data_IF_803519287679
#
_entry.id   IF_803519287679
#
_cell.length_a   1.000
_cell.length_b   1.000
_cell.length_c   1.000
_cell.angle_alpha   90.00
_cell.angle_beta   90.00
_cell.angle_gamma   90.00
#
_symmetry.space_group_name_H-M   'P 1'
#
loop_
_entity.id
_entity.type
_entity.pdbx_description
1 polymer ?
#
# COMPACT_ATOMS: atom_id res chain seq x y z
N UNK A 1 -24.29 -13.16 -41.30
CA UNK A 1 -23.56 -13.61 -41.31
C UNK A 1 -23.83 -14.47 -40.16
N UNK A 2 -23.79 -15.25 -39.44
CA UNK A 2 -24.24 -16.05 -38.65
C UNK A 2 -22.81 -16.55 -38.29
N UNK A 3 -22.34 -16.06 -36.89
CA UNK A 3 -21.60 -16.63 -36.28
C UNK A 3 -20.44 -17.51 -36.81
N UNK A 4 -21.45 -18.55 -36.99
CA UNK A 4 -21.12 -20.01 -37.36
C UNK A 4 -20.72 -20.34 -38.65
N UNK A 5 -20.94 -19.12 -39.37
CA UNK A 5 -20.06 -18.95 -40.74
C UNK A 5 -18.82 -18.04 -40.98
N UNK A 6 -18.26 -18.19 -39.45
CA UNK A 6 -16.62 -16.77 -39.78
C UNK A 6 -16.31 -17.89 -38.34
N UNK A 7 -16.53 -18.67 -37.54
CA UNK A 7 -16.11 -19.15 -36.45
C UNK A 7 -15.22 -20.54 -37.44
N UNK A 8 -14.09 -20.75 -36.59
CA UNK A 8 -13.54 -22.52 -36.81
C UNK A 8 -15.06 -22.94 -35.67
N UNK A 9 -14.50 -24.16 -35.84
CA UNK A 9 -15.85 -25.18 -35.64
C UNK A 9 -15.48 -24.65 -33.72
N UNK A 10 -16.78 -24.21 -33.38
CA UNK A 10 -17.29 -23.55 -31.94
C UNK A 10 -18.09 -24.95 -31.35
N UNK A 11 -17.66 -25.47 -29.69
CA UNK A 11 -18.37 -26.32 -28.87
C UNK A 11 -19.48 -25.88 -28.58
N UNK A 12 -21.07 -26.29 -29.10
CA UNK A 12 -22.04 -26.10 -28.73
C UNK A 12 -22.67 -26.62 -27.41
N UNK A 13 -23.46 -25.87 -26.49
CA UNK A 13 -24.11 -26.31 -25.10
C UNK A 13 -25.33 -25.91 -25.03
N UNK A 14 -26.39 -26.82 -24.42
CA UNK A 14 -27.64 -26.09 -23.89
C UNK A 14 -27.81 -25.54 -22.64
N UNK A 15 -27.88 -24.38 -22.13
CA UNK A 15 -28.15 -24.05 -21.13
C UNK A 15 -28.87 -24.26 -20.35
N UNK A 16 -28.22 -24.90 -18.84
CA UNK A 16 -28.92 -25.25 -17.72
C UNK A 16 -29.29 -24.35 -16.38
N UNK A 17 -28.62 -23.56 -16.52
CA UNK A 17 -28.29 -22.33 -15.55
C UNK A 17 -26.98 -22.12 -15.59
N UNK A 18 -26.77 -21.09 -14.65
CA UNK A 18 -25.94 -20.03 -13.88
C UNK A 18 -24.61 -20.86 -13.85
N UNK A 19 -24.64 -22.13 -12.58
CA UNK A 19 -23.84 -22.86 -12.51
C UNK A 19 -23.38 -23.99 -13.36
N UNK A 20 -24.20 -24.17 -13.53
CA UNK A 20 -23.98 -25.67 -14.99
C UNK A 20 -22.86 -25.21 -15.97
N UNK A 21 -23.22 -23.71 -16.35
CA UNK A 21 -22.52 -22.79 -17.41
C UNK A 21 -21.18 -22.74 -17.48
N UNK A 22 -21.05 -21.97 -15.81
CA UNK A 22 -19.94 -21.76 -15.60
C UNK A 22 -18.52 -23.50 -15.71
N UNK A 23 -19.33 -24.26 -14.89
CA UNK A 23 -18.51 -25.53 -14.86
C UNK A 23 -18.32 -25.79 -16.40
N UNK A 24 -19.22 -25.95 -17.55
CA UNK A 24 -18.57 -26.20 -19.17
C UNK A 24 -17.56 -25.18 -19.51
N UNK A 25 -18.11 -24.00 -18.90
CA UNK A 25 -16.80 -22.73 -19.23
C UNK A 25 -15.39 -23.19 -19.09
N UNK A 26 -15.53 -23.22 -17.45
CA UNK A 26 -14.46 -24.20 -16.56
C UNK A 26 -13.39 -25.42 -17.35
N UNK A 27 -14.54 -25.95 -17.85
CA UNK A 27 -13.64 -27.47 -18.29
C UNK A 27 -13.22 -26.90 -19.79
N UNK A 28 -14.18 -26.59 -20.39
CA UNK A 28 -13.74 -25.68 -22.28
C UNK A 28 -12.17 -25.01 -22.06
N UNK A 29 -12.46 -23.71 -20.84
CA UNK A 29 -11.17 -23.00 -20.33
C UNK A 29 -9.82 -24.34 -19.96
N UNK A 30 -10.22 -25.22 -19.64
CA UNK A 30 -8.69 -26.34 -19.03
C UNK A 30 -8.27 -26.96 -20.76
N UNK A 31 -9.30 -27.41 -21.47
CA UNK A 31 -8.98 -27.69 -22.70
C UNK A 31 -7.99 -26.71 -23.64
N UNK A 32 -8.59 -25.84 -23.77
CA UNK A 32 -8.29 -24.58 -24.46
C UNK A 32 -6.68 -23.96 -23.99
N UNK A 33 -6.65 -24.21 -22.67
CA UNK A 33 -5.31 -23.81 -22.05
C UNK A 33 -4.22 -24.57 -22.33
N UNK A 34 -4.98 -26.54 -22.42
CA UNK A 34 -3.54 -27.22 -23.07
C UNK A 34 -3.37 -27.60 -24.23
N UNK A 35 -4.28 -26.65 -25.40
CA UNK A 35 -3.78 -26.71 -26.78
C UNK A 35 -3.75 -25.45 -27.43
N UNK A 36 -3.58 -24.47 -27.20
CA UNK A 36 -3.73 -23.17 -27.20
C UNK A 36 -3.21 -22.49 -28.86
N UNK A 37 -2.45 -23.70 -29.47
CA UNK A 37 -1.93 -23.21 -30.68
C UNK A 37 -2.94 -23.64 -31.97
N UNK A 38 -4.24 -24.25 -31.94
CA UNK A 38 -4.95 -24.55 -32.50
C UNK A 38 -6.76 -24.98 -32.18
N UNK A 39 -7.05 -24.60 -31.13
CA UNK A 39 -8.44 -24.60 -30.69
C UNK A 39 -9.00 -22.56 -30.56
N UNK A 40 -10.18 -22.82 -30.91
CA UNK A 40 -11.06 -22.06 -30.92
C UNK A 40 -11.43 -21.14 -29.59
N UNK A 41 -11.20 -19.61 -29.34
CA UNK A 41 -11.24 -19.45 -27.58
C UNK A 41 -12.99 -19.27 -27.38
N UNK A 42 -13.84 -19.59 -28.33
CA UNK A 42 -15.41 -19.64 -28.01
C UNK A 42 -16.10 -20.77 -27.51
N UNK A 43 -16.95 -20.62 -27.12
CA UNK A 43 -18.24 -21.70 -26.88
C UNK A 43 -19.37 -20.65 -27.14
N UNK A 44 -20.26 -21.81 -27.78
CA UNK A 44 -21.93 -21.14 -27.62
C UNK A 44 -22.28 -22.04 -26.78
N UNK A 45 -23.46 -21.19 -26.23
CA UNK A 45 -24.85 -21.51 -25.21
C UNK A 45 -26.00 -21.19 -26.33
N UNK A 46 -26.89 -22.67 -26.14
CA UNK A 46 -28.17 -21.89 -26.45
C UNK A 46 -28.82 -21.62 -25.11
N UNK A 47 -29.45 -20.34 -25.55
CA UNK A 47 -30.10 -19.43 -24.30
C UNK A 47 -31.37 -18.70 -24.70
N UNK A 48 -32.96 -18.66 -24.41
CA UNK A 48 -33.94 -18.09 -24.64
C UNK A 48 -33.35 -16.64 -24.82
N UNK A 49 -33.80 -16.36 -25.27
CA UNK A 49 -33.90 -14.24 -25.06
C UNK A 49 -34.07 -13.85 -23.80
N UNK A 50 -35.59 -14.86 -23.04
CA UNK A 50 -35.80 -14.15 -21.56
C UNK A 50 -34.27 -14.62 -20.74
N UNK A 51 -33.91 -16.07 -20.63
CA UNK A 51 -32.99 -16.29 -19.83
C UNK A 51 -31.41 -15.66 -19.91
N UNK A 52 -31.28 -15.31 -21.08
CA UNK A 52 -30.01 -14.36 -21.84
C UNK A 52 -30.37 -12.68 -21.19
N UNK A 53 -31.47 -12.11 -21.13
CA UNK A 53 -31.85 -10.95 -20.18
C UNK A 53 -31.24 -10.93 -18.61
N UNK A 54 -32.25 -12.35 -18.40
CA UNK A 54 -32.37 -12.21 -17.10
C UNK A 54 -31.10 -12.70 -15.97
N UNK A 55 -30.19 -13.73 -16.91
CA UNK A 55 -28.89 -14.39 -16.05
C UNK A 55 -27.78 -13.40 -16.52
N UNK A 56 -27.70 -12.81 -17.64
CA UNK A 56 -26.40 -12.01 -18.50
C UNK A 56 -26.32 -10.82 -18.40
N UNK A 57 -27.58 -10.75 -18.99
CA UNK A 57 -27.65 -8.38 -19.27
C UNK A 57 -27.79 -8.38 -18.03
N UNK A 58 -28.58 -8.14 -17.08
CA UNK A 58 -29.33 -7.62 -15.90
C UNK A 58 -28.16 -7.35 -14.93
N UNK A 59 -28.29 -6.41 -14.50
CA UNK A 59 -27.30 -6.19 -13.74
C UNK A 59 -27.42 -6.36 -12.31
N UNK A 60 -28.78 -6.60 -11.66
CA UNK A 60 -28.60 -6.80 -10.63
C UNK A 60 -28.43 -8.17 -10.23
N UNK A 61 -28.88 -9.55 -10.88
CA UNK A 61 -29.15 -10.29 -11.12
C UNK A 61 -27.76 -11.42 -11.82
N UNK A 62 -27.30 -10.69 -13.13
CA UNK A 62 -26.25 -11.53 -13.98
C UNK A 62 -24.89 -11.97 -12.57
N UNK A 63 -24.27 -13.07 -13.39
CA UNK A 63 -23.15 -13.29 -12.63
C UNK A 63 -21.90 -12.72 -13.45
N UNK A 64 -21.37 -11.87 -12.16
CA UNK A 64 -20.10 -11.29 -13.04
C UNK A 64 -19.03 -11.57 -14.33
N UNK A 65 -18.56 -13.27 -13.52
CA UNK A 65 -17.90 -13.47 -14.50
C UNK A 65 -18.67 -13.90 -16.63
N UNK A 66 -19.75 -14.31 -16.02
CA UNK A 66 -20.20 -14.85 -17.37
C UNK A 66 -20.82 -13.75 -18.02
N UNK A 67 -20.97 -12.24 -17.64
CA UNK A 67 -21.28 -11.08 -18.03
C UNK A 67 -20.06 -10.21 -18.98
N UNK A 68 -18.70 -10.66 -18.44
CA UNK A 68 -17.80 -10.82 -18.60
C UNK A 68 -17.26 -11.47 -19.95
N UNK A 69 -17.72 -12.61 -20.26
CA UNK A 69 -17.14 -13.72 -21.26
C UNK A 69 -18.30 -13.27 -22.58
N UNK A 70 -18.94 -12.78 -22.22
CA UNK A 70 -20.31 -12.73 -22.97
C UNK A 70 -19.88 -11.47 -24.39
N UNK A 71 -19.96 -12.46 -25.46
CA UNK A 71 -19.29 -11.31 -26.82
C UNK A 71 -20.68 -11.23 -27.89
N UNK A 72 -21.36 -11.74 -27.66
CA UNK A 72 -22.53 -11.46 -28.42
C UNK A 72 -24.14 -12.46 -28.39
N UNK A 73 -25.09 -12.28 -28.24
CA UNK A 73 -26.03 -12.91 -28.21
C UNK A 73 -26.99 -12.93 -29.96
N UNK A 74 -27.44 -13.79 -30.66
CA UNK A 74 -28.40 -13.59 -31.53
C UNK A 74 -29.56 -14.43 -31.29
N UNK A 75 -30.49 -13.18 -31.11
CA UNK A 75 -31.71 -13.92 -30.88
C UNK A 75 -32.70 -15.12 -31.99
N UNK A 76 -31.99 -14.82 -33.26
CA UNK A 76 -32.85 -15.54 -34.10
C UNK A 76 -32.41 -16.76 -34.07
N UNK A 77 -31.22 -17.09 -33.12
CA UNK A 77 -30.59 -18.70 -33.11
C UNK A 77 -31.02 -18.89 -31.52
N UNK A 78 -30.90 -18.15 -30.72
CA UNK A 78 -30.95 -18.30 -29.22
C UNK A 78 -29.40 -18.77 -29.15
N UNK A 79 -28.57 -18.08 -29.91
CA UNK A 79 -26.92 -18.33 -29.61
C UNK A 79 -26.00 -17.20 -29.04
N UNK A 80 -25.56 -17.66 -27.46
CA UNK A 80 -25.14 -16.73 -26.93
C UNK A 80 -23.57 -16.84 -27.07
N UNK A 81 -22.71 -16.41 -27.89
CA UNK A 81 -21.22 -16.73 -27.36
C UNK A 81 -20.40 -16.08 -26.47
N UNK A 82 -19.48 -16.66 -26.06
CA UNK A 82 -18.82 -16.56 -25.09
C UNK A 82 -17.42 -16.84 -25.33
N UNK A 83 -16.57 -15.89 -24.86
CA UNK A 83 -14.95 -15.80 -25.00
C UNK A 83 -14.53 -16.76 -23.90
N UNK A 84 -13.76 -17.90 -24.17
CA UNK A 84 -13.65 -18.54 -22.74
C UNK A 84 -11.96 -17.76 -22.23
N UNK A 85 -12.75 -16.63 -21.05
CA UNK A 85 -11.62 -16.46 -20.08
C UNK A 85 -11.39 -17.09 -18.91
N UNK A 86 -10.10 -17.53 -18.44
CA UNK A 86 -10.61 -18.17 -17.21
C UNK A 86 -10.81 -17.37 -16.36
N UNK A 87 -11.53 -17.59 -15.13
CA UNK A 87 -12.24 -17.25 -14.14
C UNK A 87 -11.02 -15.91 -13.08
N UNK A 88 -9.77 -16.64 -12.77
CA UNK A 88 -8.85 -16.47 -12.03
C UNK A 88 -7.94 -14.91 -13.27
N UNK A 89 -7.92 -14.96 -14.60
CA UNK A 89 -7.36 -14.41 -14.79
C UNK A 89 -7.92 -13.14 -15.35
N UNK A 90 -9.16 -13.35 -15.56
CA UNK A 90 -10.41 -12.25 -15.76
C UNK A 90 -10.76 -11.72 -14.30
N UNK A 91 -10.73 -12.24 -13.24
CA UNK A 91 -10.51 -11.62 -11.80
C UNK A 91 -9.06 -10.42 -11.59
N UNK A 92 -8.23 -11.29 -12.06
CA UNK A 92 -7.02 -10.68 -11.82
C UNK A 92 -6.71 -9.42 -12.94
N UNK A 93 -6.78 -9.07 -14.09
CA UNK A 93 -6.99 -8.08 -15.05
C UNK A 93 -8.10 -7.08 -14.38
N UNK A 94 -8.91 -7.59 -14.00
CA UNK A 94 -10.20 -6.26 -13.57
C UNK A 94 -9.13 -6.21 -12.21
N UNK A 95 -9.43 -6.88 -11.32
CA UNK A 95 -8.16 -6.20 -9.89
C UNK A 95 -7.01 -5.32 -10.39
N UNK A 96 -6.28 -5.20 -11.54
CA UNK A 96 -5.64 -4.29 -11.63
C UNK A 96 -5.91 -2.98 -12.17
N UNK A 97 -6.88 -3.69 -13.02
CA UNK A 97 -7.61 -2.52 -14.17
C UNK A 97 -8.30 -1.71 -12.46
N UNK A 98 -9.08 -1.80 -11.91
CA UNK A 98 -10.15 -0.48 -11.20
C UNK A 98 -8.96 0.17 -10.22
N UNK A 99 -7.21 -0.59 -10.14
CA UNK A 99 -6.84 0.19 -8.87
C UNK A 99 -5.75 0.96 -9.93
N UNK A 100 -5.47 0.45 -10.88
CA UNK A 100 -4.33 1.61 -11.98
C UNK A 100 -5.57 2.45 -12.21
N UNK A 101 -6.77 2.39 -12.73
CA UNK A 101 -8.01 3.42 -13.14
C UNK A 101 -7.89 4.77 -12.17
N UNK A 102 -7.91 3.81 -11.12
CA UNK A 102 -8.38 4.82 -9.79
C UNK A 102 -6.88 5.87 -9.84
N UNK A 103 -5.92 5.53 -9.86
CA UNK A 103 -4.11 6.24 -9.72
C UNK A 103 -4.70 7.35 -11.08
N UNK A 104 -4.79 6.83 -11.72
CA UNK A 104 -4.79 7.28 -13.04
C UNK A 104 -6.37 8.32 -13.02
N UNK A 105 -7.08 8.41 -12.61
CA UNK A 105 -8.11 9.50 -11.73
C UNK A 105 -7.87 10.56 -10.97
N UNK A 106 -7.26 10.10 -10.20
CA UNK A 106 -6.61 10.93 -9.15
C UNK A 106 -5.42 12.07 -9.64
N UNK A 107 -4.71 11.51 -10.18
CA UNK A 107 -2.88 11.98 -10.72
C UNK A 107 -3.79 12.79 -12.35
N UNK A 108 -3.99 12.12 -13.01
CA UNK A 108 -3.97 12.95 -14.59
C UNK A 108 -5.34 11.91 -15.14
N UNK A 109 -6.81 12.76 -15.68
CA UNK A 109 -7.13 11.71 -16.20
C UNK A 109 -6.90 11.90 -18.08
N UNK A 110 -5.54 11.75 -18.42
CA UNK A 110 -5.04 12.36 -19.53
C UNK A 110 -4.22 10.94 -19.73
N UNK A 111 -5.30 10.03 -19.73
CA UNK A 111 -4.67 8.25 -19.92
C UNK A 111 -5.94 7.60 -20.50
N UNK A 112 -6.25 6.86 -21.73
CA UNK A 112 -6.76 6.22 -22.35
C UNK A 112 -6.46 4.59 -22.06
N UNK A 113 -7.36 4.22 -20.71
CA UNK A 113 -7.87 2.60 -21.01
C UNK A 113 -8.06 2.29 -21.99
N UNK A 114 -7.59 1.47 -22.51
CA UNK A 114 -8.73 0.53 -23.96
C UNK A 114 -9.14 -0.67 -23.26
N UNK A 115 -10.25 -0.71 -22.75
CA UNK A 115 -10.87 -1.69 -22.19
C UNK A 115 -11.45 -2.69 -23.15
N UNK A 116 -11.07 -2.34 -24.47
CA UNK A 116 -11.33 -3.48 -25.64
C UNK A 116 -10.13 -3.48 -26.60
N UNK A 117 -8.65 -4.01 -25.84
CA UNK A 117 -7.72 -3.94 -26.45
C UNK A 117 -7.50 -3.88 -28.52
N UNK A 118 -6.75 -2.95 -28.64
CA UNK A 118 -6.98 -2.87 -30.41
C UNK A 118 -5.56 -4.21 -30.26
N UNK A 119 -5.38 -4.68 -32.06
CA UNK A 119 -4.61 -5.55 -32.14
C UNK A 119 -3.29 -4.51 -32.78
N UNK A 120 -2.00 -5.24 -32.04
CA UNK A 120 -0.88 -4.41 -32.61
C UNK A 120 -0.17 -5.14 -33.55
N UNK A 121 0.19 -4.36 -34.65
CA UNK A 121 0.75 -4.67 -35.41
C UNK A 121 2.75 -4.36 -35.08
N UNK A 122 3.18 -5.79 -34.88
CA UNK A 122 4.17 -6.37 -34.87
C UNK A 122 4.93 -5.87 -36.33
N UNK A 123 6.86 -6.08 -36.15
CA UNK A 123 7.39 -6.36 -37.06
C UNK A 123 7.54 -7.91 -37.95
N UNK A 124 7.03 -7.93 -39.02
CA UNK A 124 6.99 -9.36 -39.87
C UNK A 124 5.32 -9.70 -39.46
N UNK A 125 4.36 -8.86 -39.63
CA UNK A 125 3.14 -8.44 -39.50
C UNK A 125 2.66 -9.85 -38.31
N UNK A 126 3.58 -9.95 -37.29
CA UNK A 126 2.55 -10.46 -36.21
C UNK A 126 2.25 -9.74 -35.62
N UNK A 127 0.47 -9.52 -35.96
CA UNK A 127 -0.15 -9.26 -34.32
C UNK A 127 -0.36 -9.95 -33.27
N UNK A 128 -0.30 -8.49 -31.75
CA UNK A 128 -0.56 -9.11 -30.79
C UNK A 128 -2.19 -8.36 -30.48
N UNK A 129 -2.55 -8.77 -29.05
CA UNK A 129 -3.79 -8.28 -27.88
C UNK A 129 -3.11 -8.40 -26.65
N UNK A 130 -3.05 -6.85 -25.81
CA UNK A 130 -2.43 -6.89 -24.41
C UNK A 130 -3.99 -7.47 -23.86
N UNK A 131 -3.78 -7.91 -22.78
CA UNK A 131 -5.23 -8.13 -21.81
C UNK A 131 -5.01 -6.41 -21.28
N UNK A 132 -4.87 -5.88 -20.94
CA UNK A 132 -5.01 -4.31 -20.60
C UNK A 132 -3.97 -3.48 -21.48
N UNK A 133 -4.34 -2.11 -22.05
CA UNK A 133 -3.03 -1.06 -22.06
C UNK A 133 -3.92 0.13 -21.62
N UNK A 134 -2.85 1.24 -21.55
CA UNK A 134 -3.22 2.40 -20.88
C UNK A 134 -1.95 3.69 -22.27
N UNK A 135 -2.83 3.93 -22.61
CA UNK A 135 -1.64 5.61 -23.70
C UNK A 135 -2.25 6.65 -23.16
N UNK A 136 -2.07 7.32 -22.94
CA UNK A 136 -1.92 9.16 -22.75
C UNK A 136 -2.54 9.39 -24.21
N UNK A 137 -3.25 10.18 -23.63
CA UNK A 137 -4.26 11.00 -24.84
C UNK A 137 -4.32 12.27 -25.00
N UNK A 138 -2.75 12.58 -24.73
CA UNK A 138 -2.19 13.44 -25.06
C UNK A 138 -0.33 13.13 -25.10
N UNK A 139 -0.06 12.82 -25.79
CA UNK A 139 1.32 12.29 -26.22
C UNK A 139 1.95 12.88 -27.07
N UNK A 140 2.99 13.73 -26.69
CA UNK A 140 3.86 14.67 -27.11
C UNK A 140 4.82 14.02 -28.02
N UNK A 141 5.04 12.51 -28.03
CA UNK A 141 5.85 11.31 -29.03
C UNK A 141 4.94 10.92 -30.13
N UNK A 142 3.93 11.26 -29.98
CA UNK A 142 2.40 11.02 -31.36
C UNK A 142 2.99 9.18 -31.26
N UNK A 143 3.05 8.54 -30.20
CA UNK A 143 2.88 7.03 -30.54
C UNK A 143 1.66 6.31 -30.69
N UNK A 144 1.78 5.27 -31.81
CA UNK A 144 1.06 4.62 -31.67
C UNK A 144 0.68 3.29 -30.68
N UNK A 145 1.46 3.07 -29.68
CA UNK A 145 1.70 2.05 -29.21
C UNK A 145 1.59 2.56 -27.51
N UNK A 146 1.00 1.73 -26.72
CA UNK A 146 0.36 2.01 -24.89
C UNK A 146 1.97 2.45 -24.42
N UNK A 147 1.77 3.00 -23.38
CA UNK A 147 2.94 2.98 -22.50
C UNK A 147 3.28 1.87 -21.84
N UNK A 148 2.16 1.56 -20.82
CA UNK A 148 2.22 0.28 -20.19
C UNK A 148 1.51 -0.70 -20.79
N UNK A 149 1.59 -1.51 -20.56
CA UNK A 149 0.55 -3.21 -21.07
C UNK A 149 0.75 -4.07 -19.85
N UNK A 150 -0.66 -4.39 -19.49
CA UNK A 150 -0.58 -5.74 -18.61
C UNK A 150 -0.61 -7.12 -19.39
N UNK A 151 -0.56 -8.13 -19.22
CA UNK A 151 -0.39 -9.30 -19.38
C UNK A 151 -0.99 -10.49 -18.02
N UNK A 152 -1.97 -11.01 -18.42
CA UNK A 152 -2.20 -11.99 -17.19
C UNK A 152 -1.61 -13.69 -17.35
N UNK A 153 -1.45 -14.41 -16.55
CA UNK A 153 -1.67 -15.69 -17.14
C UNK A 153 -1.51 -16.51 -16.20
N UNK A 154 -2.10 -17.84 -16.30
CA UNK A 154 -2.11 -19.15 -15.29
C UNK A 154 -0.12 -19.55 -15.72
N UNK A 155 -0.32 -20.14 -14.45
CA UNK A 155 1.05 -20.41 -14.90
C UNK A 155 1.51 -21.92 -14.77
N UNK A 156 1.25 -22.08 -15.75
CA UNK A 156 1.67 -23.91 -15.91
C UNK A 156 3.14 -24.02 -16.65
N UNK A 157 3.25 -23.35 -17.58
CA UNK A 157 4.79 -23.60 -18.19
C UNK A 157 5.31 -22.22 -18.64
N UNK A 158 6.84 -21.44 -18.11
CA UNK A 158 7.22 -20.54 -17.87
C UNK A 158 7.55 -19.80 -19.39
N UNK A 159 7.23 -20.47 -20.84
CA UNK A 159 7.83 -19.94 -21.59
C UNK A 159 7.18 -19.19 -22.34
N UNK A 160 5.46 -18.83 -22.32
CA UNK A 160 4.96 -18.02 -23.46
C UNK A 160 4.71 -16.55 -22.85
N UNK A 161 4.68 -16.38 -21.35
CA UNK A 161 4.77 -14.82 -20.67
C UNK A 161 6.14 -14.15 -20.92
N UNK A 162 6.93 -14.76 -21.33
CA UNK A 162 8.36 -13.79 -21.35
C UNK A 162 8.39 -13.37 -22.75
N UNK A 163 7.44 -14.37 -23.87
CA UNK A 163 7.25 -13.78 -25.20
C UNK A 163 6.80 -12.49 -25.07
N UNK A 164 5.57 -12.68 -24.63
CA UNK A 164 4.63 -11.82 -24.78
C UNK A 164 5.37 -10.64 -24.21
N UNK A 165 5.73 -10.65 -22.98
CA UNK A 165 7.08 -9.29 -22.72
C UNK A 165 7.57 -9.16 -23.78
N UNK A 166 8.48 -10.26 -24.15
CA UNK A 166 9.48 -9.44 -25.55
C UNK A 166 8.90 -9.08 -26.75
N UNK A 167 7.38 -9.39 -26.67
CA UNK A 167 7.00 -8.85 -28.27
C UNK A 167 6.43 -7.24 -27.71
N UNK A 168 6.01 -6.94 -26.37
CA UNK A 168 5.80 -5.16 -26.14
C UNK A 168 7.00 -4.62 -26.18
N UNK A 169 8.38 -5.38 -25.24
CA UNK A 169 8.90 -4.58 -25.09
C UNK A 169 10.29 -4.27 -26.26
N UNK A 170 10.34 -5.41 -27.07
CA UNK A 170 11.45 -5.54 -27.91
C UNK A 170 11.15 -5.27 -29.45
N UNK A 171 9.64 -5.21 -29.91
CA UNK A 171 9.08 -6.06 -30.96
C UNK A 171 8.04 -4.53 -31.61
N UNK A 172 7.72 -3.85 -30.57
CA UNK A 172 7.13 -2.42 -30.40
C UNK A 172 7.95 -1.84 -30.80
N UNK A 173 9.32 -1.62 -31.04
CA UNK A 173 10.24 -0.90 -31.01
C UNK A 173 10.64 0.30 -30.08
N UNK A 174 10.35 -0.70 -29.17
CA UNK A 174 10.60 0.51 -27.65
C UNK A 174 9.70 1.42 -27.30
N UNK A 175 8.21 1.32 -27.59
CA UNK A 175 7.39 2.59 -27.74
C UNK A 175 6.42 1.75 -26.21
N UNK A 176 6.69 0.82 -26.19
CA UNK A 176 6.02 0.21 -25.06
C UNK A 176 6.77 0.96 -23.43
N UNK A 177 7.15 1.24 -22.76
CA UNK A 177 7.92 1.29 -21.37
C UNK A 177 7.89 0.37 -20.47
N UNK A 178 6.68 0.12 -20.31
CA UNK A 178 6.58 -0.84 -19.08
C UNK A 178 5.60 -1.55 -19.16
N UNK A 179 5.78 -3.21 -18.99
CA UNK A 179 5.00 -4.39 -19.00
C UNK A 179 4.47 -4.82 -17.65
N UNK A 180 3.38 -4.76 -16.85
CA UNK A 180 2.87 -5.40 -15.93
C UNK A 180 2.83 -6.89 -16.14
N UNK A 181 3.31 -8.27 -15.67
CA UNK A 181 2.89 -8.89 -15.45
C UNK A 181 1.86 -9.62 -13.93
N UNK A 182 0.88 -10.44 -14.54
CA UNK A 182 0.53 -11.17 -13.49
C UNK A 182 0.51 -12.39 -13.63
N UNK A 183 1.07 -13.35 -12.74
CA UNK A 183 1.06 -15.04 -12.93
C UNK A 183 0.42 -15.58 -11.87
N UNK A 184 -0.63 -16.27 -12.16
CA UNK A 184 -1.72 -17.22 -10.98
C UNK A 184 -1.16 -18.66 -11.01
N UNK A 185 -0.67 -18.98 -9.93
CA UNK A 185 -0.17 -19.99 -9.20
C UNK A 185 -1.15 -20.76 -7.84
N UNK A 186 -2.61 -21.41 -8.55
CA UNK A 186 -3.62 -21.44 -8.40
C UNK A 186 -3.41 -22.91 -7.20
N UNK A 187 -2.65 -24.06 -7.61
CA UNK A 187 -2.45 -25.46 -6.97
C UNK A 187 -1.22 -24.57 -5.93
N UNK A 188 -0.40 -23.96 -5.68
CA UNK A 188 0.02 -23.03 -4.54
C UNK A 188 -0.47 -21.90 -4.02
N UNK A 189 -1.47 -21.64 -4.47
CA UNK A 189 -2.38 -20.63 -4.13
C UNK A 189 -1.37 -19.21 -3.91
N UNK A 190 -0.63 -19.13 -4.68
CA UNK A 190 0.67 -17.68 -5.16
C UNK A 190 0.14 -17.07 -6.75
N UNK A 191 0.14 -15.56 -6.04
CA UNK A 191 0.05 -14.52 -7.08
C UNK A 191 1.38 -14.00 -7.19
N UNK A 192 2.10 -14.06 -8.35
CA UNK A 192 3.22 -13.10 -9.04
C UNK A 192 3.21 -11.87 -10.04
N UNK A 193 3.45 -10.68 -9.42
CA UNK A 193 3.16 -9.70 -10.52
C UNK A 193 4.82 -8.79 -10.61
N UNK A 194 5.23 -8.89 -11.42
CA UNK A 194 6.56 -8.28 -12.20
C UNK A 194 6.34 -7.05 -13.17
N UNK A 195 7.22 -5.81 -12.76
CA UNK A 195 7.18 -4.88 -13.71
C UNK A 195 8.64 -5.27 -14.75
N UNK A 196 8.40 -5.68 -15.74
CA UNK A 196 9.30 -5.33 -16.74
C UNK A 196 9.58 -4.31 -17.43
N UNK A 197 10.96 -4.10 -17.83
CA UNK A 197 11.46 -2.72 -18.50
C UNK A 197 12.59 -3.41 -19.34
N UNK A 198 12.84 -2.81 -20.36
CA UNK A 198 14.29 -3.17 -21.32
C UNK A 198 15.32 -2.33 -20.95
N UNK A 199 16.59 -3.06 -20.36
CA UNK A 199 17.40 -3.08 -19.50
C UNK A 199 18.57 -1.84 -20.71
N UNK A 200 18.60 -0.77 -20.42
CA UNK A 200 19.43 0.39 -21.51
C UNK A 200 20.35 -0.25 -21.58
N UNK A 201 21.74 -1.12 -21.19
CA UNK A 201 23.04 -1.80 -20.73
C UNK A 201 22.48 -2.90 -22.08
N UNK A 202 21.82 -3.50 -21.16
CA UNK A 202 21.42 -4.93 -22.21
C UNK A 202 20.75 -5.05 -23.58
N UNK A 203 19.94 -4.37 -23.68
CA UNK A 203 18.48 -4.16 -24.34
C UNK A 203 17.92 -5.42 -24.71
N UNK A 204 17.69 -6.12 -23.35
CA UNK A 204 16.90 -7.23 -23.58
C UNK A 204 15.65 -6.61 -22.12
N UNK A 205 14.72 -7.32 -22.57
CA UNK A 205 13.56 -7.37 -21.03
C UNK A 205 14.10 -7.90 -19.76
N UNK A 206 13.92 -7.52 -18.45
CA UNK A 206 14.33 -8.26 -17.43
C UNK A 206 13.12 -7.43 -16.42
N UNK A 207 12.93 -7.92 -15.48
CA UNK A 207 11.90 -8.25 -14.47
C UNK A 207 12.53 -7.01 -13.63
N UNK A 208 12.34 -5.70 -13.82
CA UNK A 208 13.05 -4.87 -12.27
C UNK A 208 12.47 -4.98 -11.03
N UNK A 209 11.05 -5.32 -10.80
CA UNK A 209 10.74 -5.35 -9.35
C UNK A 209 9.05 -6.50 -9.34
N UNK A 210 9.19 -6.90 -8.49
CA UNK A 210 8.52 -8.25 -8.53
C UNK A 210 7.83 -8.13 -6.72
N UNK A 211 6.41 -8.59 -6.97
CA UNK A 211 5.72 -8.54 -5.80
C UNK A 211 4.57 -9.81 -5.95
N UNK A 212 4.53 -10.67 -4.60
CA UNK A 212 4.02 -11.77 -4.71
C UNK A 212 3.13 -12.03 -3.59
N UNK A 213 1.99 -12.66 -3.74
CA UNK A 213 0.76 -12.76 -2.70
C UNK A 213 0.93 -14.61 -2.95
N UNK A 214 0.60 -14.97 -1.45
CA UNK A 214 0.44 -16.42 -0.68
C UNK A 214 -0.61 -16.44 -0.10
N UNK A 215 -1.49 -17.09 -0.44
CA UNK A 215 -2.91 -17.31 -0.10
C UNK A 215 -3.28 -17.65 1.65
N UNK A 216 -1.82 -18.33 2.18
CA UNK A 216 -1.81 -19.91 2.67
C UNK A 216 -0.28 -19.46 3.20
N UNK A 217 0.27 -18.75 3.34
CA UNK A 217 1.96 -19.05 3.57
C UNK A 217 1.94 -20.02 4.59
N UNK A 218 3.45 -20.39 4.09
CA UNK A 218 4.22 -21.52 5.66
C UNK A 218 4.11 -20.19 6.86
N UNK A 219 4.34 -21.50 7.94
CA UNK A 219 4.63 -20.72 9.18
C UNK A 219 5.93 -19.50 8.98
N UNK A 220 6.01 -18.40 9.37
CA UNK A 220 7.10 -17.27 9.16
C UNK A 220 7.46 -16.79 8.03
N UNK A 221 6.87 -17.42 6.54
CA UNK A 221 6.70 -16.43 5.63
C UNK A 221 5.32 -15.54 5.54
N UNK A 222 6.02 -14.17 4.69
CA UNK A 222 5.18 -13.38 4.21
C UNK A 222 4.54 -13.58 3.58
N UNK A 223 2.69 -13.07 3.99
CA UNK A 223 1.44 -13.35 2.75
C UNK A 223 2.00 -12.19 1.65
N UNK A 224 2.72 -10.99 1.74
CA UNK A 224 2.78 -10.40 0.71
C UNK A 224 4.38 -9.97 0.29
N UNK A 225 4.80 -9.88 -0.09
CA UNK A 225 6.63 -9.86 -0.19
C UNK A 225 6.52 -8.60 -1.32
N UNK A 226 7.71 -8.23 -1.15
CA UNK A 226 8.28 -7.12 -2.34
C UNK A 226 7.22 -6.09 -2.31
N UNK A 227 7.61 -5.04 -3.94
CA UNK A 227 6.78 -4.14 -4.45
C UNK A 227 6.66 -3.89 -5.54
N UNK A 228 5.36 -3.12 -5.91
CA UNK A 228 5.60 -2.05 -7.46
C UNK A 228 5.47 -0.83 -7.45
N UNK A 229 6.11 -0.39 -7.87
CA UNK A 229 6.09 1.15 -8.28
C UNK A 229 6.34 1.55 -9.67
N UNK A 230 5.48 2.45 -10.43
CA UNK A 230 5.12 2.33 -11.71
C UNK A 230 5.65 4.06 -12.14
N UNK A 231 6.75 4.56 -12.29
CA UNK A 231 7.30 5.69 -12.60
C UNK A 231 5.49 6.69 -13.36
N UNK A 232 5.23 7.67 -12.85
CA UNK A 232 4.75 8.94 -13.62
C UNK A 232 4.93 9.12 -14.97
N UNK A 233 6.36 9.38 -15.15
CA UNK A 233 6.85 9.82 -16.37
C UNK A 233 6.66 8.58 -17.67
N UNK A 234 6.88 7.36 -17.08
CA UNK A 234 6.56 5.71 -18.06
C UNK A 234 5.84 6.25 -18.35
N UNK A 235 4.68 6.72 -17.71
CA UNK A 235 2.65 6.40 -18.01
C UNK A 235 2.83 7.30 -19.21
N UNK A 236 2.86 8.95 -18.47
CA UNK A 236 2.93 9.76 -19.16
C UNK A 236 3.47 10.64 -20.29
N UNK A 237 4.61 10.18 -19.78
CA UNK A 237 6.13 10.57 -20.97
C UNK A 237 6.04 11.90 -20.85
N UNK A 238 5.97 12.62 -19.85
CA UNK A 238 6.15 14.41 -19.24
C UNK A 238 6.79 14.00 -17.63
N UNK A 239 7.68 15.27 -17.47
CA UNK A 239 7.97 15.04 -15.76
C UNK A 239 6.15 15.20 -14.89
N UNK A 240 6.58 14.88 -14.02
CA UNK A 240 5.24 15.50 -12.71
C UNK A 240 5.28 16.84 -12.75
N UNK A 241 3.92 17.31 -12.42
CA UNK A 241 3.29 18.30 -11.83
C UNK A 241 3.07 18.29 -10.48
N UNK A 242 3.01 19.20 -9.81
CA UNK A 242 3.05 19.44 -8.03
C UNK A 242 1.23 18.60 -7.90
N UNK A 243 1.28 17.45 -7.29
CA UNK A 243 0.12 16.45 -7.11
C UNK A 243 0.45 15.31 -7.93
N UNK A 244 1.30 15.27 -8.43
CA UNK A 244 1.10 14.09 -9.31
C UNK A 244 2.32 13.04 -8.61
N UNK A 245 1.71 11.48 -8.40
CA UNK A 245 2.37 10.65 -8.22
C UNK A 245 2.79 9.76 -9.01
N UNK A 246 3.79 8.57 -8.49
CA UNK A 246 3.73 7.72 -9.19
C UNK A 246 2.69 6.67 -8.67
N UNK A 247 2.46 5.90 -9.53
CA UNK A 247 1.82 4.32 -9.43
C UNK A 247 2.22 3.97 -7.80
N UNK A 248 1.67 3.91 -6.57
CA UNK A 248 2.37 2.89 -5.53
C UNK A 248 1.26 2.29 -5.22
N UNK A 249 0.49 0.85 -5.87
CA UNK A 249 -0.77 0.45 -5.63
C UNK A 249 -1.65 0.20 -4.20
N UNK A 250 -0.96 0.48 -2.75
CA UNK A 250 -1.65 0.54 -1.99
C UNK A 250 -2.56 1.88 -1.35
N UNK A 251 -2.02 3.11 -1.45
CA UNK A 251 -2.49 4.04 -0.77
C UNK A 251 -3.88 4.22 -1.92
N UNK A 252 -3.62 4.08 -2.99
CA UNK A 252 -4.87 4.43 -3.82
C UNK A 252 -5.83 3.18 -3.61
N UNK A 253 -5.52 1.69 -3.17
CA UNK A 253 -6.54 0.95 -3.07
C UNK A 253 -7.75 1.16 -1.65
N UNK A 254 -6.26 2.02 -0.22
CA UNK A 254 -7.14 2.18 0.75
C UNK A 254 -8.25 3.68 0.42
N UNK A 255 -7.51 4.58 -0.10
CA UNK A 255 -8.15 5.81 -0.56
C UNK A 255 -10.03 5.65 -1.20
N UNK A 256 -10.00 4.24 -1.89
CA UNK A 256 -10.62 3.93 -2.60
C UNK A 256 -11.46 3.03 -2.49
N UNK A 257 -11.16 2.15 -1.10
CA UNK A 257 -11.93 1.67 -0.26
C UNK A 257 -12.84 2.50 0.65
N UNK A 258 -12.32 3.16 1.04
CA UNK A 258 -12.63 4.25 2.26
C UNK A 258 -13.43 5.30 1.37
N UNK A 259 -13.75 5.88 0.11
CA UNK A 259 -14.40 6.20 -0.64
C UNK A 259 -16.02 5.75 -0.70
N UNK A 260 -16.12 4.46 -0.73
CA UNK A 260 -17.24 3.51 -0.88
C UNK A 260 -17.30 3.20 0.89
N UNK A 261 -16.50 2.68 1.70
CA UNK A 261 -16.92 2.34 2.88
C UNK A 261 -16.56 3.39 3.74
N UNK A 262 -18.09 4.61 4.21
CA UNK A 262 -16.75 5.58 5.72
C UNK A 262 -16.54 4.78 6.44
N UNK A 263 -16.80 3.21 6.98
CA UNK A 263 -16.30 2.37 8.19
C UNK A 263 -15.16 1.68 8.15
N UNK A 264 -14.03 2.49 6.84
CA UNK A 264 -13.02 1.76 6.71
C UNK A 264 -12.27 1.56 7.78
N UNK A 265 -11.69 0.76 8.27
CA UNK A 265 -10.33 0.36 9.18
C UNK A 265 -9.11 -0.05 8.81
N UNK A 266 -7.71 0.55 8.55
CA UNK A 266 -6.57 0.46 8.11
C UNK A 266 -5.80 -0.82 9.36
N UNK A 267 -5.40 -1.55 8.95
CA UNK A 267 -4.20 -2.48 9.96
C UNK A 267 -2.91 -2.06 8.89
N UNK A 268 -1.94 -1.88 9.77
CA UNK A 268 -0.70 -1.41 9.09
C UNK A 268 0.70 -2.30 10.07
N UNK A 269 0.49 -3.31 8.85
CA UNK A 269 1.78 -4.00 9.22
C UNK A 269 3.21 -3.52 8.72
N UNK A 270 4.03 -2.76 8.88
CA UNK A 270 5.61 -2.11 8.77
C UNK A 270 5.97 -2.10 9.62
N UNK A 271 7.72 -1.89 9.36
CA UNK A 271 8.86 -1.79 10.07
C UNK A 271 8.86 -0.43 10.53
N UNK A 272 8.83 0.46 9.57
CA UNK A 272 9.16 2.12 9.32
C UNK A 272 7.94 3.08 9.29
N UNK A 273 8.22 4.25 9.67
CA UNK A 273 7.16 5.12 9.33
C UNK A 273 6.96 5.22 7.93
N UNK A 274 5.25 5.17 7.58
CA UNK A 274 4.65 5.38 5.72
C UNK A 274 4.00 6.28 5.96
N UNK A 275 3.82 7.07 4.97
CA UNK A 275 2.97 8.31 4.55
C UNK A 275 1.61 7.74 4.31
N UNK A 276 0.46 8.51 5.37
CA UNK A 276 -0.86 8.40 4.83
C UNK A 276 -2.12 9.32 4.20
N UNK A 277 -1.33 9.48 2.86
CA UNK A 277 -2.37 10.80 2.72
C UNK A 277 -3.32 10.31 2.72
N UNK A 278 -4.32 9.28 2.81
CA UNK A 278 -5.35 8.80 3.13
C UNK A 278 -6.03 8.95 4.38
N UNK A 279 -5.28 9.40 5.49
CA UNK A 279 -5.87 8.97 6.67
C UNK A 279 -6.89 9.59 6.89
N UNK A 280 -7.20 10.91 6.12
CA UNK A 280 -8.51 11.40 7.38
C UNK A 280 -9.57 11.03 6.10
N UNK A 281 -9.65 10.04 5.76
CA UNK A 281 -10.84 9.43 4.64
C UNK A 281 -11.30 7.83 5.30
N UNK A 282 -10.20 7.73 6.52
CA UNK A 282 -10.85 6.14 7.26
C UNK A 282 -11.15 6.59 8.60
N UNK A 283 -12.02 5.80 9.09
CA UNK A 283 -12.40 5.35 10.48
C UNK A 283 -11.72 5.69 11.61
N UNK A 284 -10.26 4.53 11.39
CA UNK A 284 -9.72 4.45 12.05
C UNK A 284 -8.23 3.65 11.60
N UNK A 285 -6.94 4.11 11.72
CA UNK A 285 -5.77 2.83 12.10
C UNK A 285 -5.15 2.10 12.83
N UNK A 286 -4.88 1.11 12.88
CA UNK A 286 -4.56 0.16 13.66
C UNK A 286 -2.47 -0.20 13.23
N UNK A 287 -1.63 0.63 14.03
CA UNK A 287 -0.46 0.05 13.71
C UNK A 287 0.15 -0.93 14.60
N UNK A 288 0.38 -2.23 13.93
CA UNK A 288 0.76 -3.40 14.38
C UNK A 288 2.38 -3.64 14.38
N UNK A 289 3.24 -2.86 13.37
CA UNK A 289 4.44 -2.79 13.38
C UNK A 289 5.09 -4.24 12.70
N UNK A 290 5.65 -5.57 12.89
CA UNK A 290 6.14 -6.64 12.86
C UNK A 290 5.46 -7.45 13.96
N UNK A 291 4.24 -7.73 13.81
CA UNK A 291 3.75 -8.63 15.12
C UNK A 291 4.35 -9.75 15.38
N UNK A 292 5.32 -10.62 14.47
CA UNK A 292 5.39 -11.93 14.60
C UNK A 292 4.44 -12.85 14.72
N UNK A 293 4.53 -14.05 14.90
CA UNK A 293 3.74 -15.41 14.45
C UNK A 293 2.25 -15.25 15.31
N UNK A 294 2.32 -14.84 16.36
CA UNK A 294 1.03 -14.54 16.83
C UNK A 294 0.02 -13.23 16.56
N UNK A 295 0.51 -12.73 15.53
CA UNK A 295 0.40 -11.31 14.99
C UNK A 295 -1.43 -11.36 14.79
N UNK A 296 -1.89 -12.78 14.03
CA UNK A 296 -3.02 -13.18 13.25
C UNK A 296 -4.24 -12.62 14.62
N UNK A 297 -3.97 -13.74 16.02
CA UNK A 297 -4.65 -13.99 16.84
C UNK A 297 -4.45 -12.34 17.86
N UNK A 298 -3.09 -11.32 17.80
CA UNK A 298 -3.00 -10.32 18.59
C UNK A 298 -4.20 -8.98 17.56
N UNK A 299 -4.60 -8.92 16.86
CA UNK A 299 -4.80 -8.41 15.68
C UNK A 299 -6.13 -8.64 15.71
N UNK A 300 -7.12 -9.68 16.09
CA UNK A 300 -8.33 -9.86 16.14
C UNK A 300 -8.75 -9.35 17.57
N UNK A 301 -8.01 -9.84 18.14
CA UNK A 301 -8.04 -9.70 20.24
C UNK A 301 -8.02 -7.90 19.92
N UNK A 302 -7.54 -7.28 19.88
CA UNK A 302 -7.56 -5.64 19.55
C UNK A 302 -8.67 -5.09 18.69
N UNK A 303 -9.31 -5.36 17.77
CA UNK A 303 -10.49 -5.31 16.84
C UNK A 303 -11.50 -5.23 17.40
N UNK A 304 -11.67 -6.73 18.04
CA UNK A 304 -13.06 -7.20 18.56
C UNK A 304 -13.26 -6.80 20.12
N UNK A 305 -11.85 -6.13 20.49
CA UNK A 305 -11.85 -4.81 22.07
C UNK A 305 -11.64 -6.28 23.28
N UNK A 306 -11.57 -7.27 22.66
CA UNK A 306 -10.47 -8.41 23.49
C UNK A 306 -9.80 -7.80 24.63
N UNK A 307 -8.58 -6.73 24.26
CA UNK A 307 -7.75 -6.33 24.70
C UNK A 307 -7.81 -4.23 24.06
N UNK A 308 -7.50 -3.86 24.71
CA UNK A 308 -7.20 -2.47 24.94
C UNK A 308 -5.58 -2.03 23.30
N UNK A 309 -6.13 -1.37 22.57
CA UNK A 309 -4.51 -1.12 22.47
C UNK A 309 -3.84 0.10 23.18
N UNK A 310 -2.69 -0.46 23.93
CA UNK A 310 -1.89 -0.09 24.83
C UNK A 310 -0.89 0.79 24.57
N UNK A 311 -0.25 0.53 22.82
CA UNK A 311 1.04 0.50 22.58
C UNK A 311 0.91 2.20 22.54
N UNK A 312 2.46 2.64 22.64
CA UNK A 312 2.54 4.12 21.69
C UNK A 312 3.83 4.01 20.71
N UNK A 313 3.85 4.80 20.17
CA UNK A 313 4.77 5.14 19.22
C UNK A 313 6.21 5.28 19.41
N UNK A 314 7.07 4.40 19.12
CA UNK A 314 8.68 4.75 19.38
C UNK A 314 9.65 5.93 18.37
N UNK A 315 8.65 5.89 16.96
CA UNK A 315 9.19 6.68 16.23
C UNK A 315 8.29 7.83 15.98
N UNK A 316 8.33 9.03 15.38
CA UNK A 316 8.17 10.03 14.68
C UNK A 316 7.63 9.64 13.01
N UNK A 317 5.85 9.61 13.13
CA UNK A 317 5.53 9.30 11.61
C UNK A 317 5.26 10.69 11.22
N UNK A 318 6.08 10.78 9.77
CA UNK A 318 6.04 12.28 9.02
C UNK A 318 4.70 12.34 8.25
N UNK A 319 4.14 13.76 8.58
CA UNK A 319 3.27 14.36 7.56
C UNK A 319 3.54 14.68 6.50
N UNK A 320 4.77 14.46 5.98
CA UNK A 320 5.54 15.01 4.69
C UNK A 320 6.66 13.98 4.36
N UNK A 321 7.56 14.05 3.46
CA UNK A 321 8.62 13.79 3.37
C UNK A 321 9.68 14.35 3.60
N UNK A 322 9.21 15.68 3.49
CA UNK A 322 9.83 17.43 4.23
C UNK A 322 10.29 17.26 5.90
N UNK A 323 9.08 16.50 6.17
CA UNK A 323 9.04 16.74 7.59
C UNK A 323 10.02 15.72 7.98
N UNK A 324 10.42 14.72 7.62
CA UNK A 324 11.65 13.92 8.09
C UNK A 324 13.16 14.61 8.41
N UNK A 325 13.48 13.69 9.32
CA UNK A 325 14.81 14.76 10.01
C UNK A 325 15.56 15.38 8.91
N UNK A 326 15.85 14.22 8.06
CA UNK A 326 17.17 14.00 7.02
C UNK A 326 16.73 15.40 5.91
N UNK A 327 15.15 15.39 5.51
CA UNK A 327 14.66 15.82 4.10
C UNK A 327 14.49 17.39 4.98
N UNK A 328 14.29 17.75 6.15
CA UNK A 328 14.05 18.76 6.57
C UNK A 328 14.48 20.13 6.12
N UNK A 329 13.53 20.80 5.01
CA UNK A 329 14.32 22.09 4.56
C UNK A 329 14.97 23.58 5.49
N UNK A 330 14.79 23.29 6.55
CA UNK A 330 15.31 24.08 7.97
C UNK A 330 16.90 23.50 8.05
N UNK A 331 17.26 22.32 7.76
CA UNK A 331 18.66 21.80 7.66
C UNK A 331 19.01 21.19 6.84
N UNK A 332 19.13 21.89 5.28
CA UNK A 332 19.51 21.23 4.44
C UNK A 332 21.07 20.36 3.90
N UNK A 333 21.88 20.75 4.92
CA UNK A 333 22.57 20.31 5.35
C UNK A 333 22.89 18.75 5.82
N UNK A 334 22.22 18.35 6.21
CA UNK A 334 21.74 17.17 6.64
C UNK A 334 21.26 15.82 5.65
N UNK A 335 21.04 16.22 4.47
CA UNK A 335 20.85 15.74 2.96
C UNK A 335 21.62 16.00 1.80
N UNK A 336 22.54 15.22 0.76
CA UNK A 336 22.88 15.67 -0.47
C UNK A 336 22.41 14.75 -1.39
N UNK A 337 21.06 15.95 -1.69
CA UNK A 337 20.57 15.51 -2.44
C UNK A 337 20.76 15.13 -3.97
N UNK A 338 21.91 15.53 -4.00
CA UNK A 338 22.58 14.76 -5.74
C UNK A 338 23.19 13.53 -5.19
N UNK A 339 23.80 13.43 -4.14
CA UNK A 339 24.32 12.29 -4.36
C UNK A 339 23.16 11.05 -3.17
N UNK A 340 22.53 11.55 -2.75
CA UNK A 340 21.16 10.76 -2.20
C UNK A 340 21.79 10.51 -0.92
N UNK A 341 23.11 10.87 0.13
CA UNK A 341 23.48 10.59 1.03
C UNK A 341 22.91 11.31 2.18
N UNK A 342 22.31 10.61 3.09
CA UNK A 342 22.16 11.51 4.26
C UNK A 342 23.36 11.97 5.44
N UNK A 343 23.83 12.77 5.91
CA UNK A 343 24.45 12.91 7.08
C UNK A 343 23.95 13.28 8.02
N UNK A 344 24.46 11.96 8.99
CA UNK A 344 24.36 11.83 10.47
C UNK A 344 25.32 12.50 11.31
N UNK A 345 24.99 13.58 12.09
CA UNK A 345 26.05 14.40 12.75
C UNK A 345 25.08 14.62 14.50
N UNK A 346 25.79 14.90 14.87
CA UNK A 346 25.47 15.26 16.62
C UNK A 346 24.71 16.16 16.70
N UNK A 347 23.33 16.30 17.66
CA UNK A 347 22.24 17.43 17.42
C UNK A 347 21.30 16.84 16.62
N UNK A 348 20.88 16.17 15.91
CA UNK A 348 19.82 15.26 15.26
C UNK A 348 18.46 15.34 16.34
N UNK A 349 17.22 15.83 16.35
CA UNK A 349 16.42 15.81 17.11
C UNK A 349 15.47 14.27 16.21
N UNK A 350 15.55 13.04 16.57
CA UNK A 350 15.14 12.14 15.85
C UNK A 350 15.26 10.84 17.34
N UNK A 351 13.67 11.11 16.71
CA UNK A 351 12.67 10.02 17.75
C UNK A 351 12.11 10.48 19.18
N UNK A 352 12.57 10.10 20.39
CA UNK A 352 11.96 10.64 21.50
C UNK A 352 12.52 12.17 22.12
N UNK A 353 13.11 13.24 21.06
CA UNK A 353 13.60 14.66 21.34
C UNK A 353 12.87 15.16 20.37
N UNK A 354 11.98 15.85 20.73
CA UNK A 354 10.48 16.70 20.14
C UNK A 354 11.07 18.18 19.89
N UNK A 355 10.54 18.59 18.70
CA UNK A 355 10.71 20.06 18.40
C UNK A 355 9.13 20.71 18.29
N UNK A 356 8.59 21.28 19.32
CA UNK A 356 7.94 22.77 19.11
C UNK A 356 7.95 23.16 20.64
N UNK A 357 7.24 24.66 20.04
CA UNK A 357 7.21 25.99 20.90
C UNK A 357 5.59 26.15 21.60
N UNK A 358 5.90 26.15 22.69
CA UNK A 358 4.63 26.76 23.33
C UNK A 358 4.52 27.36 24.87
N UNK A 359 3.82 28.28 25.60
CA UNK A 359 4.31 28.94 26.42
C UNK A 359 3.70 28.55 28.05
N UNK A 360 4.55 28.27 29.19
CA UNK A 360 4.01 27.85 29.99
C UNK A 360 3.69 28.72 31.48
N UNK A 361 2.24 28.18 32.10
CA UNK A 361 2.22 29.30 33.17
C UNK A 361 2.65 28.03 34.15
N UNK A 362 2.84 28.86 36.00
CA UNK A 362 3.86 27.80 37.11
C UNK A 362 2.71 27.56 37.67
N UNK A 363 3.21 26.44 38.48
CA UNK A 363 3.31 26.18 39.95
C UNK A 363 3.98 25.05 40.08
N UNK A 364 5.09 24.52 41.27
CA UNK A 364 5.29 25.37 42.52
C UNK A 364 5.04 24.28 43.93
N UNK A 365 6.30 23.43 43.92
CA UNK A 365 6.50 22.94 44.70
C UNK A 365 6.49 21.20 44.90
N UNK A 366 7.62 20.59 45.59
CA UNK A 366 7.25 19.32 45.59
C UNK A 366 6.74 17.74 46.43
N UNK A 367 5.84 17.71 46.16
CA UNK A 367 5.22 16.44 47.46
C UNK A 367 4.09 15.91 46.41
N UNK A 368 4.03 15.41 45.31
CA UNK A 368 2.72 14.97 44.38
C UNK A 368 2.55 13.46 44.50
N UNK A 369 1.80 13.01 45.93
CA UNK A 369 1.24 11.40 45.26
C UNK A 369 -0.10 12.32 44.36
N UNK A 370 0.02 11.24 43.31
CA UNK A 370 -1.61 11.07 42.62
C UNK A 370 -2.37 9.85 42.64
N UNK A 371 -3.58 10.22 42.57
CA UNK A 371 -5.06 9.44 42.65
C UNK A 371 -5.78 9.63 41.30
N UNK A 372 -5.51 8.90 40.29
CA UNK A 372 -6.35 8.71 39.29
C UNK A 372 -7.77 7.62 39.08
N UNK A 373 -9.07 8.28 39.05
CA UNK A 373 -10.35 7.78 38.61
C UNK A 373 -10.45 7.47 37.25
N UNK A 374 -10.67 6.27 36.82
CA UNK A 374 -11.41 5.94 35.33
C UNK A 374 -12.61 5.72 35.57
N UNK A 375 -13.42 6.27 34.59
CA UNK A 375 -14.98 6.52 34.26
C UNK A 375 -15.90 5.19 32.97
N UNK A 376 -14.41 4.53 32.65
CA UNK A 376 -15.14 3.71 31.31
C UNK A 376 -14.32 2.13 31.41
N UNK A 377 -15.71 1.09 31.68
CA UNK A 377 -15.65 -0.17 32.33
C UNK A 377 -15.19 -1.07 31.15
N UNK A 378 -13.77 -1.19 31.09
CA UNK A 378 -12.69 -2.32 30.39
C UNK A 378 -11.97 -3.04 31.67
N UNK A 379 -11.72 -4.48 31.48
CA UNK A 379 -11.36 -5.38 32.45
C UNK A 379 -10.01 -4.78 33.37
N UNK A 380 -9.19 -4.06 32.05
CA UNK A 380 -8.42 -3.39 32.76
C UNK A 380 -7.57 -2.14 31.32
N UNK A 381 -7.42 -1.38 32.33
CA UNK A 381 -6.68 -0.13 31.28
C UNK A 381 -4.77 0.27 31.04
N UNK A 382 -4.16 -0.54 30.48
CA UNK A 382 -2.56 0.05 30.37
C UNK A 382 -2.14 1.68 30.36
N UNK A 383 -2.02 2.34 31.31
CA UNK A 383 -1.49 3.44 30.58
C UNK A 383 -0.05 4.02 31.05
N UNK A 384 0.75 4.06 29.49
CA UNK A 384 1.91 4.37 29.74
C UNK A 384 1.78 5.82 29.94
N UNK A 385 2.74 6.38 30.92
CA UNK A 385 3.21 7.79 31.33
C UNK A 385 4.60 8.15 30.77
N UNK A 386 4.61 9.01 29.81
CA UNK A 386 5.81 9.22 29.45
C UNK A 386 6.56 11.08 30.17
N UNK A 387 7.71 10.35 31.02
CA UNK A 387 7.91 12.15 32.02
C UNK A 387 9.18 12.35 31.21
N UNK A 388 9.22 13.99 30.69
CA UNK A 388 9.64 14.78 29.90
C UNK A 388 10.68 15.74 30.06
N UNK A 389 11.83 16.35 30.24
CA UNK A 389 12.39 17.28 30.86
C UNK A 389 12.77 18.12 29.56
N UNK A 390 12.51 19.47 29.62
CA UNK A 390 13.16 20.22 29.08
C UNK A 390 14.70 20.77 29.01
N UNK A 391 15.22 21.94 28.46
CA UNK A 391 16.40 21.72 28.28
C UNK A 391 16.90 22.94 29.13
N UNK A 392 17.69 23.07 29.87
CA UNK A 392 18.05 23.93 30.95
C UNK A 392 17.44 25.48 30.80
N UNK A 393 17.12 26.28 31.20
CA UNK A 393 16.68 27.97 30.58
C UNK A 393 17.68 28.66 30.39
N UNK A 394 19.08 28.77 31.18
CA UNK A 394 19.92 29.11 30.97
C UNK A 394 21.09 28.31 29.67
N UNK A 395 20.59 27.70 29.21
CA UNK A 395 21.58 26.39 28.63
C UNK A 395 22.72 27.06 27.61
N UNK A 396 22.25 28.47 27.19
CA UNK A 396 23.19 29.19 26.23
C UNK A 396 24.41 29.65 26.56
N UNK A 397 24.00 30.35 27.80
CA UNK A 397 25.04 30.87 29.04
C UNK A 397 25.77 30.34 29.82
N UNK A 398 25.28 28.78 30.10
CA UNK A 398 26.04 27.98 31.08
C UNK A 398 26.95 26.87 30.36
N UNK A 399 26.07 26.61 28.40
CA UNK A 399 26.96 25.57 28.21
C UNK A 399 27.21 25.68 26.87
N UNK A 400 27.93 26.87 26.75
CA UNK A 400 27.73 27.32 24.91
C UNK A 400 28.67 26.20 24.21
N UNK A 401 27.85 25.96 22.93
CA UNK A 401 28.53 24.69 22.03
C UNK A 401 27.63 23.89 22.11
N UNK A 402 27.05 23.76 23.37
CA UNK A 402 26.08 22.44 23.64
C UNK A 402 24.68 22.81 22.95
N UNK A 403 24.45 21.35 22.15
CA UNK A 403 23.21 21.34 21.78
C UNK A 403 21.97 20.79 22.50
N UNK A 404 20.58 20.88 23.26
CA UNK A 404 19.95 19.99 23.97
C UNK A 404 18.74 20.24 22.90
N UNK A 405 18.08 18.74 23.28
CA UNK A 405 16.82 18.88 22.61
C UNK A 405 15.93 19.87 23.28
N UNK A 406 14.99 20.59 22.83
CA UNK A 406 13.80 21.11 23.56
C UNK A 406 13.41 20.27 24.68
N UNK A 407 12.82 19.16 24.67
CA UNK A 407 12.12 18.07 25.19
C UNK A 407 12.84 16.61 25.12
N UNK A 408 13.09 16.18 26.34
CA UNK A 408 13.69 14.87 26.19
C UNK A 408 13.08 14.05 26.79
N UNK A 409 12.39 12.72 26.55
CA UNK A 409 12.21 11.44 27.13
C UNK A 409 13.24 10.90 28.61
N UNK A 410 12.59 11.19 29.59
CA UNK A 410 13.50 10.64 30.79
C UNK A 410 13.16 10.22 31.73
N UNK A 411 11.79 9.32 30.99
CA UNK A 411 11.08 7.83 32.13
C UNK A 411 9.92 7.75 30.98
N UNK A 412 9.41 6.24 31.41
CA UNK A 412 7.74 6.11 31.34
C UNK A 412 7.10 5.12 32.68
N UNK A 413 6.13 4.99 32.89
CA UNK A 413 5.59 3.94 33.59
C UNK A 413 4.27 3.24 32.95
N UNK A 414 4.02 2.09 32.69
CA UNK A 414 3.44 1.43 31.94
C UNK A 414 2.12 1.20 33.74
N UNK A 415 1.36 1.47 33.80
CA UNK A 415 -0.05 1.35 34.94
C UNK A 415 -1.17 0.71 34.40
N UNK A 416 -1.01 -0.35 35.07
CA UNK A 416 -2.92 -1.14 34.77
C UNK A 416 -3.62 -0.67 35.31
N UNK A 417 -4.51 -0.37 35.04
CA UNK A 417 -6.02 0.24 36.43
C UNK A 417 -7.47 -0.37 35.95
N UNK A 418 -7.67 -0.92 36.92
CA UNK A 418 -9.17 -1.05 36.32
C UNK A 418 -10.32 -0.36 36.63
N UNK A 419 -11.43 -0.30 36.26
CA UNK A 419 -12.64 0.95 35.93
C UNK A 419 -13.11 1.47 37.88
N UNK A 420 -12.83 2.88 38.18
CA UNK A 420 -12.97 3.22 39.09
C UNK A 420 -12.23 3.09 40.02
N UNK A 421 -11.22 2.15 39.77
CA UNK A 421 -9.54 2.06 40.74
C UNK A 421 -8.66 2.98 40.53
N UNK A 422 -7.90 3.54 41.54
CA UNK A 422 -6.91 4.43 41.88
C UNK A 422 -5.55 3.83 41.80
N UNK A 423 -4.53 4.06 40.94
CA UNK A 423 -2.94 3.76 41.44
C UNK A 423 -2.33 5.19 41.58
N UNK A 424 -1.27 4.96 42.22
CA UNK A 424 -0.09 5.63 41.78
C UNK A 424 1.36 5.53 41.24
N UNK A 425 1.43 6.20 39.99
CA UNK A 425 2.75 5.89 39.73
C UNK A 425 4.45 6.72 40.47
N UNK A 426 5.07 5.80 39.89
CA UNK A 426 6.52 6.29 40.69
C UNK A 426 7.37 6.03 39.51
N UNK A 427 8.07 7.09 38.74
CA UNK A 427 9.10 8.04 38.23
C UNK A 427 10.74 7.85 38.61
N UNK A 428 11.31 7.33 38.12
CA UNK A 428 13.05 7.02 38.66
C UNK A 428 13.38 7.97 37.03
N UNK A 429 14.16 9.50 37.56
CA UNK A 429 15.19 9.76 36.84
C UNK A 429 16.18 9.74 37.30
N UNK A 430 17.75 9.00 36.46
CA UNK A 430 18.59 8.84 36.90
C UNK A 430 19.12 10.41 36.34
N UNK A 431 20.74 10.15 37.16
CA UNK A 431 21.13 11.74 37.08
C UNK A 431 21.99 11.95 35.53
N UNK A 432 22.07 10.17 34.83
CA UNK A 432 22.77 9.88 33.53
C UNK A 432 21.00 10.49 32.46
N UNK A 433 20.28 10.75 32.75
CA UNK A 433 19.24 11.09 31.91
C UNK A 433 19.20 12.82 32.00
N UNK A 434 19.40 12.90 33.20
CA UNK A 434 19.92 14.98 33.43
C UNK A 434 21.13 15.39 32.70
N UNK A 435 22.20 13.96 32.16
CA UNK A 435 23.22 14.62 31.64
C UNK A 435 23.52 14.69 30.41
N UNK A 436 24.39 15.23 29.60
CA UNK A 436 24.92 15.63 28.54
C UNK A 436 26.59 14.94 28.26
N UNK A 437 26.85 14.97 26.68
CA UNK A 437 27.82 14.15 26.40
C UNK A 437 28.59 15.51 25.96
N UNK A 438 29.82 15.48 26.20
CA UNK A 438 31.23 16.87 26.42
C UNK A 438 32.04 15.97 25.32
N UNK A 439 31.92 16.43 24.44
CA UNK A 439 33.03 16.02 23.68
C UNK A 439 34.70 16.29 23.95
N UNK A 440 34.86 17.79 24.59
CA UNK A 440 36.32 17.99 24.84
C UNK A 440 36.80 17.05 25.75
N UNK A 441 36.10 16.80 26.50
CA UNK A 441 36.36 15.71 27.77
C UNK A 441 35.73 14.25 27.56
N UNK A 442 35.20 14.18 26.98
CA UNK A 442 34.29 12.56 26.68
C UNK A 442 33.82 12.31 27.67
N UNK A 443 33.24 12.94 28.75
CA UNK A 443 32.25 12.16 29.94
C UNK A 443 30.83 12.79 29.71
N UNK A 444 30.31 12.22 30.52
CA UNK A 444 29.19 12.75 30.96
C UNK A 444 28.92 13.72 31.97
N UNK A 445 28.70 15.04 31.71
CA UNK A 445 28.45 16.13 32.74
C UNK A 445 26.45 16.23 32.66
N UNK A 446 26.50 16.56 34.15
CA UNK A 446 25.11 16.79 34.97
C UNK A 446 24.35 18.30 33.90
N UNK A 447 23.58 18.60 33.29
CA UNK A 447 23.04 19.57 32.98
C UNK A 447 22.33 19.88 33.95
N UNK A 448 22.65 21.40 34.95
CA UNK A 448 22.34 21.76 35.99
C UNK A 448 21.60 23.04 36.03
N UNK A 449 20.46 23.50 36.95
CA UNK A 449 20.00 24.76 36.75
C UNK A 449 18.29 24.51 36.23
N UNK A 450 17.74 25.33 36.64
CA UNK A 450 16.07 25.52 36.18
C UNK A 450 15.80 24.73 34.80
N UNK A 451 14.79 23.50 34.99
CA UNK A 451 14.14 22.80 33.79
C UNK A 451 12.72 22.86 34.00
N UNK A 452 12.31 22.83 32.60
CA UNK A 452 10.59 22.52 33.01
C UNK A 452 10.58 20.88 32.92
N UNK A 453 9.48 20.35 33.76
CA UNK A 453 9.22 19.05 33.83
C UNK A 453 7.84 18.57 33.03
N UNK A 454 7.42 17.83 32.27
CA UNK A 454 5.90 17.02 32.74
C UNK A 454 5.88 15.70 32.06
N UNK A 455 4.77 15.54 32.93
CA UNK A 455 4.56 13.62 32.86
C UNK A 455 2.68 13.88 31.95
N UNK A 456 3.02 13.36 30.62
CA UNK A 456 1.83 13.36 29.38
C UNK A 456 1.37 12.25 28.78
N UNK A 457 0.22 11.78 28.04
CA UNK A 457 -0.14 10.74 27.64
C UNK A 457 1.04 10.50 26.01
N UNK A 458 1.77 11.52 25.84
CA UNK A 458 2.32 11.79 24.65
C UNK A 458 3.07 12.94 24.70
N UNK A 459 4.03 13.19 23.74
CA UNK A 459 5.13 14.04 24.02
C UNK A 459 4.12 15.71 23.55
N UNK A 460 2.76 15.91 23.25
CA UNK A 460 2.19 16.87 23.32
C UNK A 460 0.96 17.29 24.15
N UNK A 461 0.36 16.08 25.10
CA UNK A 461 -0.46 16.28 25.70
C UNK A 461 -0.31 16.27 26.82
N UNK A 462 -0.09 17.20 27.96
CA UNK A 462 0.36 17.79 29.47
C UNK A 462 -0.40 17.44 30.18
N UNK A 463 -0.15 16.51 31.17
CA UNK A 463 -0.77 15.50 32.47
C UNK A 463 -0.87 16.63 33.59
N UNK A 464 0.54 16.64 33.43
CA UNK A 464 0.89 17.72 34.92
C UNK A 464 2.51 18.19 34.28
N UNK A 465 2.49 19.54 34.73
CA UNK A 465 3.58 20.25 34.62
C UNK A 465 4.65 20.55 35.96
N UNK A 466 5.66 20.21 36.02
CA UNK A 466 6.43 21.70 36.86
C UNK A 466 7.80 22.08 36.51
N UNK A 467 8.88 22.33 37.59
CA UNK A 467 9.43 22.82 37.13
C UNK A 467 10.77 21.56 38.11
N UNK A 468 12.01 21.65 38.07
CA UNK A 468 13.17 20.69 38.34
C UNK A 468 14.29 21.68 38.93
N UNK A 469 14.67 22.17 39.80
CA UNK A 469 15.98 22.78 39.91
C UNK A 469 16.99 21.67 40.17
N UNK A 470 18.34 21.67 39.23
CA UNK A 470 19.37 19.99 39.14
C UNK A 470 20.69 21.06 39.70
#
# INVERSE_FOLDING_TARGET
>A
MFYEDVLPPTPKYEFKGVQDCLQILDQEVEKYEGNRYSSNPYIIFIVDERTFFDCFENPKQREKLLATSVKAYEPSTNHLLLEMESPAHAAARRAFERIFDRWIGVVSCEIRADGSPMNYRGPGGKNKKPDSAFTPIRSILNRHWPTVVLEVRYAETRSDLENDVKFWLIQAAQNVNVVISVEIFEPAGRVSMKQWKMGEATKRPFPCQQMEFVRKPAPKTEQVTGSLRVPFEDVYLRPKKDGETDWVGFDELISCVAAVNPRTVVVLNNADPVLMPWLDQVSSVLWMGNPGQEGGRATAALLFGDHNPEGRLPLTYPSSVDATVTRNPAYPERMNTETGTALFSEGMNSAYRCTKTSESKEIGDPASRFLLISPIPAPALGWTFPVHIGLPQDASSEYPGVQFAVLTLVGFNDVEITPGATRTATFEVTKKQLSFWRQSDRTWNLARGKRDIWIGSDTETKLLEGKLDI
#
